data_IF_873149713338
#
_entry.id   IF_873149713338
#
_cell.length_a   1.000
_cell.length_b   1.000
_cell.length_c   1.000
_cell.angle_alpha   90.00
_cell.angle_beta   90.00
_cell.angle_gamma   90.00
#
_symmetry.space_group_name_H-M   'P 1'
#
loop_
_entity.id
_entity.type
_entity.pdbx_description
1 polymer ?
#
# COMPACT_ATOMS: atom_id res chain seq x y z
N UNK A 1 -13.46 -0.83 10.97
CA UNK A 1 -13.23 -2.21 11.36
C UNK A 1 -14.71 -2.17 12.62
N UNK A 2 -14.63 -1.45 13.31
CA UNK A 2 -16.14 -1.81 14.38
C UNK A 2 -17.37 -1.44 13.16
N UNK A 3 -17.31 -0.52 12.51
CA UNK A 3 -18.46 -0.02 11.76
C UNK A 3 -18.93 -1.16 10.46
N UNK A 4 -17.22 -1.62 10.09
CA UNK A 4 -17.61 -2.95 8.94
C UNK A 4 -18.42 -4.03 9.27
N UNK A 5 -18.23 -4.09 10.51
CA UNK A 5 -18.61 -5.48 11.26
C UNK A 5 -20.06 -5.51 11.48
N UNK A 6 -21.07 -4.59 11.50
CA UNK A 6 -21.99 -4.68 12.21
C UNK A 6 -23.04 -4.98 10.86
N UNK A 7 -23.73 -5.62 11.32
CA UNK A 7 -25.10 -6.81 10.23
C UNK A 7 -25.85 -5.64 9.64
N UNK A 8 -26.54 -4.66 10.21
CA UNK A 8 -27.17 -3.23 8.94
C UNK A 8 -26.22 -2.66 8.21
N UNK A 9 -24.79 -3.13 8.29
CA UNK A 9 -23.72 -2.36 7.33
C UNK A 9 -23.57 -3.18 6.52
N UNK A 10 -23.97 -3.01 4.76
CA UNK A 10 -24.07 -4.25 3.38
C UNK A 10 -22.72 -3.30 2.87
N UNK A 11 -22.52 -2.27 3.00
CA UNK A 11 -21.39 -1.43 2.59
C UNK A 11 -20.59 -0.45 3.08
N UNK A 12 -19.14 -0.35 2.90
CA UNK A 12 -18.68 0.51 3.63
C UNK A 12 -17.82 1.34 2.97
N UNK A 13 -17.59 2.55 2.16
CA UNK A 13 -16.59 3.47 1.77
C UNK A 13 -15.83 4.26 2.60
N UNK A 14 -14.31 4.09 2.67
CA UNK A 14 -13.80 4.82 3.66
C UNK A 14 -12.47 5.63 2.56
N UNK A 15 -12.64 7.44 2.76
CA UNK A 15 -11.63 7.97 1.46
C UNK A 15 -10.37 7.65 2.08
N UNK A 16 -9.33 7.78 0.85
CA UNK A 16 -8.07 7.19 0.99
C UNK A 16 -7.26 8.39 1.78
N UNK A 17 -7.56 9.08 2.02
CA UNK A 17 -7.04 9.65 3.75
C UNK A 17 -7.51 10.70 4.41
N UNK A 18 -7.77 10.04 5.70
CA UNK A 18 -8.20 11.06 7.00
C UNK A 18 -8.03 12.29 7.18
N UNK A 19 -7.01 13.20 6.34
CA UNK A 19 -6.35 14.36 6.35
C UNK A 19 -7.28 15.22 5.57
N UNK A 20 -6.21 16.75 5.80
CA UNK A 20 -6.68 17.99 5.21
C UNK A 20 -6.98 17.45 4.09
N UNK A 21 -5.91 16.78 3.35
CA UNK A 21 -5.82 16.66 1.64
C UNK A 21 -7.17 16.51 1.37
N UNK A 22 -7.78 15.54 1.70
CA UNK A 22 -8.64 14.96 1.03
C UNK A 22 -10.06 15.52 1.05
N UNK A 23 -9.96 17.23 1.29
CA UNK A 23 -10.83 18.04 1.54
C UNK A 23 -10.80 18.62 0.56
N UNK A 24 -9.95 18.75 -0.63
CA UNK A 24 -9.81 19.60 -2.06
C UNK A 24 -10.80 17.98 -2.97
N UNK A 25 -10.55 16.79 -2.81
CA UNK A 25 -11.46 16.33 -3.46
C UNK A 25 -12.61 16.25 -3.35
N UNK A 26 -12.80 16.29 -2.03
CA UNK A 26 -14.65 16.92 -1.51
C UNK A 26 -14.84 17.57 -2.41
N UNK A 27 -14.31 19.08 -2.12
CA UNK A 27 -13.98 20.29 -2.79
C UNK A 27 -14.46 19.76 -4.60
N UNK A 28 -13.83 19.37 -5.03
CA UNK A 28 -14.10 19.03 -6.59
C UNK A 28 -15.13 17.97 -6.48
N UNK A 29 -15.78 17.26 -5.96
CA UNK A 29 -17.13 16.36 -6.11
C UNK A 29 -18.40 17.09 -5.61
N UNK A 30 -18.16 18.10 -4.53
CA UNK A 30 -19.01 19.33 -4.18
C UNK A 30 -19.45 20.07 -5.55
N UNK A 31 -18.60 20.79 -6.29
CA UNK A 31 -18.84 21.54 -7.45
C UNK A 31 -19.36 20.71 -8.53
N UNK A 32 -18.58 19.39 -8.46
CA UNK A 32 -19.47 19.09 -9.30
C UNK A 32 -20.41 17.87 -9.58
N UNK A 33 -21.12 18.31 -8.16
CA UNK A 33 -22.38 17.54 -8.13
C UNK A 33 -23.73 17.42 -8.81
N UNK A 34 -23.52 18.14 -9.32
CA UNK A 34 -25.05 18.86 -10.75
C UNK A 34 -24.61 18.25 -11.86
N UNK A 35 -23.14 17.29 -12.16
CA UNK A 35 -23.11 17.13 -13.09
C UNK A 35 -23.44 15.48 -13.17
N UNK A 36 -24.23 15.10 -13.89
CA UNK A 36 -24.79 13.46 -14.19
C UNK A 36 -23.90 12.46 -14.50
N UNK A 37 -22.62 13.09 -14.60
CA UNK A 37 -21.16 12.35 -15.45
C UNK A 37 -20.54 12.31 -14.11
N UNK A 38 -20.96 12.26 -12.81
CA UNK A 38 -19.91 12.25 -11.83
C UNK A 38 -19.40 10.75 -11.36
N UNK A 39 -18.21 10.83 -11.71
CA UNK A 39 -17.61 9.47 -11.94
C UNK A 39 -17.03 9.42 -10.15
N UNK A 40 -16.85 8.28 -9.54
CA UNK A 40 -16.52 8.08 -8.52
C UNK A 40 -14.47 7.95 -8.88
N UNK A 41 -13.86 8.50 -7.83
CA UNK A 41 -12.56 8.49 -7.76
C UNK A 41 -12.20 6.75 -7.54
N UNK A 42 -11.80 6.15 -8.63
CA UNK A 42 -11.04 5.13 -8.68
C UNK A 42 -9.86 4.57 -7.55
N UNK A 43 -8.84 5.08 -7.94
CA UNK A 43 -7.90 5.20 -7.30
C UNK A 43 -7.32 6.54 -6.87
N UNK A 44 -5.90 6.48 -6.22
CA UNK A 44 -5.35 7.70 -5.93
C UNK A 44 -3.91 7.98 -6.63
N UNK A 45 -3.89 7.19 -7.53
CA UNK A 45 -2.67 7.44 -8.48
C UNK A 45 -2.98 9.20 -9.65
N UNK A 46 -2.55 10.22 -8.80
CA UNK A 46 -3.21 11.46 -9.36
C UNK A 46 -2.29 12.65 -9.45
N UNK A 47 -1.01 12.08 -8.79
CA UNK A 47 -0.01 12.63 -8.89
C UNK A 47 1.03 12.62 -10.29
N UNK A 48 2.50 13.19 -10.02
CA UNK A 48 2.85 13.01 -11.56
C UNK A 48 3.21 11.60 -11.61
N UNK A 49 3.69 11.41 -13.00
CA UNK A 49 3.92 10.30 -13.45
C UNK A 49 5.72 10.31 -14.17
N UNK A 50 6.07 9.56 -12.99
CA UNK A 50 7.61 9.03 -13.09
C UNK A 50 7.96 8.45 -14.46
N UNK A 51 7.36 7.41 -15.01
CA UNK A 51 7.57 6.56 -16.24
C UNK A 51 8.24 7.84 -17.74
N UNK A 52 7.54 8.82 -17.63
CA UNK A 52 7.93 9.81 -18.53
C UNK A 52 9.13 10.55 -18.73
N UNK A 53 9.62 10.62 -17.29
CA UNK A 53 11.00 10.85 -16.70
C UNK A 53 12.50 9.90 -16.85
N UNK A 54 11.81 8.74 -16.32
CA UNK A 54 12.80 7.67 -16.63
C UNK A 54 13.96 8.02 -17.81
N UNK A 55 13.70 7.94 -18.68
CA UNK A 55 14.84 7.77 -20.07
C UNK A 55 15.34 9.35 -19.83
N UNK A 56 15.32 9.83 -19.19
CA UNK A 56 15.88 11.54 -18.72
C UNK A 56 17.26 11.46 -18.05
N UNK A 57 16.74 10.42 -17.35
CA UNK A 57 18.05 9.74 -16.09
C UNK A 57 19.49 9.90 -16.40
N UNK A 58 20.27 10.75 -16.07
CA UNK A 58 21.80 10.17 -16.47
C UNK A 58 22.16 9.38 -15.36
N UNK A 59 21.99 7.65 -16.30
CA UNK A 59 22.77 6.70 -15.42
C UNK A 59 23.92 6.92 -15.18
N UNK A 60 25.40 7.53 -15.58
CA UNK A 60 26.43 7.42 -15.50
C UNK A 60 27.15 7.90 -14.15
N UNK A 61 27.21 8.75 -13.62
CA UNK A 61 27.32 9.49 -12.29
C UNK A 61 26.38 8.19 -11.32
N UNK A 62 25.56 7.66 -11.44
CA UNK A 62 24.67 6.96 -10.28
C UNK A 62 25.24 5.18 -10.63
N UNK A 63 25.87 4.98 -11.35
CA UNK A 63 26.46 3.84 -11.80
C UNK A 63 28.01 3.66 -11.18
N UNK A 64 28.51 4.97 -10.61
CA UNK A 64 30.15 4.94 -10.01
C UNK A 64 29.50 4.24 -8.29
N UNK A 65 28.36 4.13 -7.48
CA UNK A 65 28.50 3.90 -6.67
C UNK A 65 27.07 2.86 -6.55
N UNK A 66 26.33 2.31 -7.54
CA UNK A 66 25.36 1.34 -7.86
C UNK A 66 25.65 0.02 -8.78
N UNK A 67 24.76 -0.34 -8.90
CA UNK A 67 24.57 -1.69 -9.93
C UNK A 67 22.97 -1.47 -10.76
N UNK A 68 23.44 -0.84 -11.95
CA UNK A 68 22.13 -0.66 -12.52
C UNK A 68 21.96 -1.49 -13.47
N UNK A 69 20.50 -2.53 -13.22
CA UNK A 69 20.31 -3.15 -14.30
C UNK A 69 19.20 -2.94 -15.42
N UNK A 70 18.83 -3.47 -16.29
CA UNK A 70 17.78 -3.08 -16.92
C UNK A 70 17.18 -4.18 -17.12
N UNK A 71 15.62 -3.97 -17.82
CA UNK A 71 15.09 -5.04 -17.88
C UNK A 71 14.64 -5.99 -16.85
N UNK A 72 14.61 -5.42 -16.08
CA UNK A 72 14.21 -6.47 -14.22
C UNK A 72 12.78 -6.72 -14.89
N UNK A 73 12.17 -8.43 -14.65
CA UNK A 73 10.89 -8.47 -14.44
C UNK A 73 10.23 -8.48 -13.08
N UNK A 74 9.23 -8.72 -12.93
CA UNK A 74 8.45 -8.80 -11.65
C UNK A 74 8.78 -10.06 -11.12
N UNK A 75 9.40 -11.09 -11.58
CA UNK A 75 9.16 -12.41 -11.09
C UNK A 75 10.92 -12.41 -10.14
N UNK A 76 11.93 -11.33 -11.39
CA UNK A 76 12.87 -11.28 -10.24
C UNK A 76 12.72 -10.60 -9.28
N UNK A 77 11.82 -9.42 -9.03
CA UNK A 77 11.78 -8.39 -8.03
C UNK A 77 10.39 -9.34 -6.98
N UNK A 78 10.33 -10.53 -7.38
CA UNK A 78 9.61 -11.52 -6.57
C UNK A 78 10.67 -12.30 -5.48
N UNK A 79 11.26 -12.83 -6.59
CA UNK A 79 12.47 -13.81 -5.87
C UNK A 79 13.17 -13.07 -5.16
N UNK A 80 13.20 -11.95 -5.49
CA UNK A 80 14.39 -10.88 -4.54
C UNK A 80 13.82 -10.58 -3.25
N UNK A 81 12.16 -10.28 -2.90
CA UNK A 81 11.80 -10.25 -2.13
C UNK A 81 11.27 -11.46 -0.79
N UNK A 82 11.48 -12.52 -1.70
CA UNK A 82 10.99 -14.05 -1.24
C UNK A 82 12.70 -14.37 -0.64
N UNK A 83 13.59 -13.86 -1.45
CA UNK A 83 14.95 -14.01 -0.52
C UNK A 83 15.49 -13.06 0.79
N UNK A 84 14.40 -12.42 1.34
CA UNK A 84 14.29 -11.49 2.24
C UNK A 84 14.85 -10.18 2.10
N UNK A 85 15.22 -9.82 0.79
CA UNK A 85 15.24 -8.52 1.02
C UNK A 85 14.87 -7.38 0.69
N UNK A 86 14.58 -5.85 0.62
CA UNK A 86 13.92 -4.81 0.97
C UNK A 86 13.80 -4.06 -0.73
N UNK A 87 12.86 -4.04 -1.20
CA UNK A 87 12.84 -3.03 -2.75
C UNK A 87 12.23 -2.04 -2.37
N UNK A 88 12.61 -0.56 -2.91
CA UNK A 88 11.91 0.10 -2.96
C UNK A 88 11.46 0.41 -4.59
N UNK A 89 10.35 0.25 -4.52
CA UNK A 89 9.35 0.41 -6.18
C UNK A 89 9.13 2.08 -5.89
N UNK A 90 9.20 2.45 -7.00
CA UNK A 90 8.95 3.81 -8.18
C UNK A 90 8.18 3.30 -9.66
N UNK A 91 7.14 3.86 -9.89
CA UNK A 91 6.18 2.84 -10.97
C UNK A 91 5.26 4.58 -11.87
N UNK A 92 5.09 4.15 -12.22
CA UNK A 92 3.74 5.12 -12.70
C UNK A 92 3.50 6.43 -11.92
N UNK A 93 2.17 6.94 -12.14
CA UNK A 93 1.85 8.43 -11.08
C UNK A 93 2.16 7.95 -9.88
N UNK A 94 2.40 9.39 -9.31
CA UNK A 94 2.66 9.24 -8.06
C UNK A 94 0.79 9.28 -6.99
N UNK A 95 0.87 8.69 -5.92
CA UNK A 95 0.02 8.76 -5.14
C UNK A 95 -0.33 9.38 -4.27
N UNK A 96 -1.77 10.17 -4.59
CA UNK A 96 -2.21 12.00 -3.77
C UNK A 96 -2.57 11.09 -2.17
N UNK A 97 -1.81 12.08 -1.11
CA UNK A 97 -1.95 12.26 0.16
C UNK A 97 -0.89 11.19 0.47
N UNK A 98 -1.31 11.04 2.25
CA UNK A 98 0.08 10.57 3.01
C UNK A 98 0.76 9.10 2.75
N UNK A 99 0.36 8.14 2.07
CA UNK A 99 0.08 6.86 2.22
C UNK A 99 0.47 6.61 0.54
N UNK A 100 1.71 5.52 0.72
CA UNK A 100 2.26 5.00 -0.46
C UNK A 100 1.27 3.93 -0.55
N UNK A 101 0.68 3.77 -1.84
CA UNK A 101 -0.96 2.85 -2.19
C UNK A 101 0.12 1.56 -3.68
N UNK A 102 1.29 1.90 -3.52
CA UNK A 102 2.31 0.72 -4.77
C UNK A 102 2.78 1.60 -5.56
N UNK A 103 2.60 2.08 -6.16
CA UNK A 103 3.76 3.13 -6.87
C UNK A 103 5.16 3.59 -6.14
N UNK A 104 4.70 4.09 -4.87
CA UNK A 104 6.65 4.90 -4.42
C UNK A 104 6.21 4.18 -3.11
N UNK A 105 6.32 2.73 -2.65
CA UNK A 105 6.34 1.83 -1.95
C UNK A 105 7.57 0.87 -1.76
N UNK A 106 8.47 0.75 -0.39
CA UNK A 106 9.13 -0.28 -0.03
C UNK A 106 8.46 -1.53 0.32
N UNK A 107 8.59 -2.40 -0.39
CA UNK A 107 8.23 -3.95 -0.45
C UNK A 107 9.24 -4.90 0.55
N UNK A 108 8.86 -5.89 1.29
CA UNK A 108 9.29 -6.63 1.51
C UNK A 108 8.35 -8.03 2.17
N UNK A 109 9.07 -8.79 2.91
CA UNK A 109 8.24 -10.51 3.10
C UNK A 109 7.84 -10.65 4.07
N UNK A 110 6.06 -10.31 4.14
CA UNK A 110 6.11 -9.77 5.99
C UNK A 110 5.90 -10.96 6.60
N UNK A 111 6.31 -12.14 5.95
CA UNK A 111 6.72 -13.14 7.06
C UNK A 111 7.89 -13.28 7.73
N UNK A 112 8.46 -12.36 7.51
CA UNK A 112 10.07 -12.04 8.70
C UNK A 112 9.84 -10.89 9.02
N UNK A 113 9.89 -11.88 10.51
CA UNK A 113 10.24 -10.80 12.26
C UNK A 113 10.97 -9.69 12.12
N UNK A 114 12.21 -10.06 11.89
CA UNK A 114 12.97 -9.10 11.50
C UNK A 114 12.73 -7.51 10.80
N UNK A 115 11.99 -7.95 9.93
CA UNK A 115 11.48 -6.82 8.73
C UNK A 115 11.30 -5.61 9.21
N UNK A 116 10.13 -5.58 9.99
CA UNK A 116 9.37 -4.02 10.59
C UNK A 116 11.13 -3.61 10.87
N UNK A 117 11.51 -4.03 11.54
CA UNK A 117 12.42 -3.71 12.62
C UNK A 117 13.47 -2.61 11.62
N UNK A 118 14.58 -3.90 10.67
CA UNK A 118 15.33 -3.45 9.92
C UNK A 118 14.53 -1.81 9.02
N UNK A 119 13.42 -1.89 8.52
CA UNK A 119 12.82 -0.60 7.71
C UNK A 119 12.55 0.43 9.01
N UNK A 120 12.13 0.24 9.92
CA UNK A 120 11.87 1.50 10.74
C UNK A 120 12.84 1.99 11.10
N UNK A 121 14.14 1.36 11.29
CA UNK A 121 15.45 1.91 11.76
C UNK A 121 16.68 2.75 10.54
N UNK A 122 16.29 1.51 9.56
CA UNK A 122 17.50 2.01 8.27
C UNK A 122 16.85 2.80 7.79
N UNK A 123 15.12 3.22 7.37
CA UNK A 123 14.89 3.59 6.37
C UNK A 123 13.88 4.68 6.98
N UNK A 124 13.13 4.52 7.71
CA UNK A 124 11.80 5.26 8.02
C UNK A 124 12.50 6.00 9.02
N UNK A 125 13.40 5.67 10.08
CA UNK A 125 13.81 6.48 11.61
C UNK A 125 12.74 6.16 12.44
N UNK A 126 12.03 5.48 12.51
CA UNK A 126 10.76 5.71 13.40
C UNK A 126 10.62 4.57 14.09
N UNK A 127 9.64 5.07 15.15
CA UNK A 127 9.64 3.21 16.60
C UNK A 127 9.27 2.42 16.10
N UNK A 128 10.32 1.20 16.40
CA UNK A 128 10.64 0.20 16.09
C UNK A 128 9.07 -0.83 16.02
N UNK A 129 8.09 -0.78 16.89
CA UNK A 129 7.05 -1.12 16.98
C UNK A 129 5.84 -0.95 15.92
N UNK A 130 6.30 0.01 14.82
CA UNK A 130 5.23 0.60 14.34
C UNK A 130 5.03 -0.30 13.24
N UNK A 131 3.41 -0.41 13.07
CA UNK A 131 3.38 -1.98 11.59
C UNK A 131 3.64 -1.14 10.31
N UNK A 132 3.30 -2.40 9.60
CA UNK A 132 3.42 -1.52 7.94
C UNK A 132 1.89 -2.76 7.44
N UNK A 133 1.14 -1.92 6.31
CA UNK A 133 0.41 -2.33 5.55
C UNK A 133 0.69 -3.40 4.85
N UNK A 134 -0.14 -4.33 4.82
CA UNK A 134 -0.40 -5.18 3.65
C UNK A 134 -0.65 -5.57 2.55
N UNK A 135 0.00 -5.69 1.15
CA UNK A 135 -0.33 -5.77 -0.08
C UNK A 135 -0.61 -7.18 -0.69
N UNK A 136 -1.84 -7.93 -0.43
CA UNK A 136 -2.60 -8.92 -0.96
C UNK A 136 -3.10 -8.72 -2.72
N UNK A 137 -2.86 -9.75 -2.91
CA UNK A 137 -3.37 -9.88 -4.42
C UNK A 137 -5.05 -10.56 -3.62
N UNK A 138 -6.27 -9.85 -4.34
CA UNK A 138 -7.51 -9.83 -4.07
C UNK A 138 -8.13 -11.45 -4.28
N UNK A 139 -7.39 -12.13 -5.18
CA UNK A 139 -7.95 -14.16 -5.26
C UNK A 139 -7.46 -14.35 -4.04
N UNK A 140 -6.60 -13.98 -3.47
CA UNK A 140 -5.97 -14.46 -2.47
C UNK A 140 -6.44 -14.04 -0.77
N UNK A 141 -7.00 -12.83 -0.83
CA UNK A 141 -7.43 -12.15 0.13
C UNK A 141 -8.03 -13.30 1.81
N UNK A 142 -9.25 -14.24 0.69
CA UNK A 142 -9.83 -15.06 2.10
C UNK A 142 -8.79 -15.91 2.42
N UNK A 143 -7.42 -16.14 2.15
CA UNK A 143 -6.70 -16.87 3.07
C UNK A 143 -5.65 -16.11 4.38
N UNK A 144 -6.07 -15.03 3.80
CA UNK A 144 -5.13 -14.36 5.06
C UNK A 144 -5.87 -13.32 6.14
N UNK A 145 -7.20 -12.97 5.41
CA UNK A 145 -8.16 -11.88 6.45
C UNK A 145 -9.22 -12.63 6.34
N UNK A 146 -10.26 -11.99 7.29
CA UNK A 146 -11.66 -11.81 7.26
C UNK A 146 -12.26 -10.81 6.82
N UNK A 147 -13.07 -11.11 5.67
CA UNK A 147 -13.53 -10.39 4.84
C UNK A 147 -14.92 -10.86 4.59
N UNK A 148 -16.06 -11.18 5.75
CA UNK A 148 -17.27 -11.66 4.56
C UNK A 148 -18.21 -11.36 3.83
N UNK A 149 -17.87 -9.54 4.45
CA UNK A 149 -18.16 -8.70 3.10
C UNK A 149 -18.24 -7.86 1.88
N UNK A 150 -16.65 -8.73 1.49
CA UNK A 150 -16.03 -7.92 0.58
C UNK A 150 -15.48 -7.20 0.54
N UNK A 151 -15.70 -6.28 1.58
CA UNK A 151 -15.58 -4.69 1.43
C UNK A 151 -13.52 -4.64 0.87
N UNK A 152 -13.68 -3.32 -0.32
CA UNK A 152 -12.65 -3.01 -1.24
C UNK A 152 -12.02 -2.09 -0.12
N UNK A 153 -10.86 -2.42 0.34
CA UNK A 153 -9.71 -1.68 1.14
C UNK A 153 -8.57 -1.08 -0.13
N UNK A 154 -9.06 0.08 -0.81
CA UNK A 154 -7.68 -0.24 -1.71
C UNK A 154 -6.81 1.16 -1.51
N UNK A 155 -7.37 1.71 0.03
CA UNK A 155 -6.81 3.12 0.65
C UNK A 155 -5.58 2.98 1.84
N UNK A 156 -5.20 1.61 2.24
CA UNK A 156 -4.97 1.89 3.25
C UNK A 156 -5.78 1.97 4.89
N UNK A 157 -7.08 2.04 4.98
CA UNK A 157 -8.10 2.89 5.52
C UNK A 157 -9.13 2.36 6.27
N UNK A 158 -9.13 0.58 6.08
CA UNK A 158 -9.68 -0.55 6.45
C UNK A 158 -9.33 -1.43 7.35
N UNK A 159 -9.08 -1.56 8.22
CA UNK A 159 -8.82 -2.84 9.13
C UNK A 159 -9.54 -3.80 9.27
N UNK A 160 -8.96 -4.95 9.20
CA UNK A 160 -9.71 -6.90 8.75
C UNK A 160 -8.84 -7.43 10.19
N UNK A 161 -9.80 -8.73 10.60
CA UNK A 161 -9.01 -9.24 11.36
C UNK A 161 -7.98 -10.48 10.33
N UNK A 162 -6.96 -10.55 11.21
CA UNK A 162 -6.32 -11.72 10.51
C UNK A 162 -6.11 -13.45 10.93
N UNK A 163 -6.61 -14.46 9.51
CA UNK A 163 -7.08 -15.69 9.99
C UNK A 163 -5.86 -16.41 10.41
N UNK A 164 -6.29 -17.08 11.78
CA UNK A 164 -5.66 -17.91 12.68
C UNK A 164 -4.03 -18.45 11.92
N UNK A 165 -4.81 -19.14 10.95
CA UNK A 165 -3.75 -20.43 10.07
C UNK A 165 -3.14 -19.37 9.41
N UNK A 166 -2.91 -17.95 9.12
CA UNK A 166 -2.19 -16.89 8.18
C UNK A 166 -1.33 -16.36 9.19
N UNK A 167 -1.53 -16.14 10.07
CA UNK A 167 -0.61 -15.06 11.09
C UNK A 167 0.76 -15.08 10.90
N UNK A 168 1.96 -16.31 11.17
CA UNK A 168 2.43 -16.35 10.87
C UNK A 168 3.29 -16.11 9.64
N UNK A 169 2.40 -15.93 8.43
CA UNK A 169 2.92 -15.59 6.91
C UNK A 169 2.85 -14.25 7.04
N UNK A 170 2.06 -13.14 7.78
CA UNK A 170 2.06 -12.19 7.70
C UNK A 170 2.28 -11.17 8.74
N UNK A 171 3.32 -12.07 9.83
CA UNK A 171 3.46 -11.30 11.06
C UNK A 171 3.43 -10.04 10.86
N UNK A 172 4.23 -9.26 9.76
CA UNK A 172 5.06 -7.91 9.47
C UNK A 172 4.52 -6.97 9.68
N UNK A 173 2.86 -7.48 8.71
CA UNK A 173 1.74 -6.39 8.64
C UNK A 173 0.97 -6.66 9.25
N UNK A 174 0.77 -7.49 10.69
CA UNK A 174 -0.12 -7.46 11.93
C UNK A 174 0.08 -6.66 12.45
N UNK A 175 -0.81 -5.75 13.41
CA UNK A 175 -0.57 -5.45 14.47
C UNK A 175 -0.18 -5.96 15.51
N UNK A 176 0.57 -5.62 16.18
CA UNK A 176 1.39 -6.87 17.66
C UNK A 176 0.36 -6.98 18.59
N UNK A 177 -0.84 -5.79 19.03
CA UNK A 177 -1.73 -6.00 20.40
C UNK A 177 -2.68 -6.61 19.43
N UNK A 178 -3.75 -6.32 18.57
CA UNK A 178 -4.80 -7.29 18.52
C UNK A 178 -4.76 -8.09 16.84
N UNK A 179 -3.40 -8.01 16.26
CA UNK A 179 -3.36 -9.03 15.20
C UNK A 179 -4.04 -8.39 14.28
N UNK A 180 -4.66 -7.14 13.66
CA UNK A 180 -5.40 -6.74 12.56
C UNK A 180 -4.31 -6.16 11.77
N UNK A 181 -4.70 -6.33 10.08
CA UNK A 181 -4.50 -5.66 9.35
C UNK A 181 -5.21 -4.95 8.32
#
# INVERSE_FOLDING_TARGET
KAISELDCVSSLFVCGSGSDESTSIGGCYYLNRKNKNNKYLKNLFLGYDINNEIDKIAWEPICRDYIVRHGVTYSVVASLIANGNIIAKIDGRAEFGARALGNRSILADPSKRDIVMKINEAIKNRDFWMPFALSILEDYADKYIYNPKKLKAPFMSLAFNTLPDSYYNIYAGTHPYDKTV
#
